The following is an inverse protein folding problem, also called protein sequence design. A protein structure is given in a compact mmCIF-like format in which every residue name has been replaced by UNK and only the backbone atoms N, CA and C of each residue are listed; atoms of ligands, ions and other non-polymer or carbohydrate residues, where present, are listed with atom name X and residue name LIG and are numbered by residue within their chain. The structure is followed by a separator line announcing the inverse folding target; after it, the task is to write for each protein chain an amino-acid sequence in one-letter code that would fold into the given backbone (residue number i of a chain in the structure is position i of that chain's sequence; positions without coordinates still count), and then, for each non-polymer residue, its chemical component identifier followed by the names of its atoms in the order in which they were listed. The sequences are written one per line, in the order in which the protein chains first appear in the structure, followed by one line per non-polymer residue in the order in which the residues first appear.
data_IF_427688019358
#
_entry.id   IF_427688019358
#
_cell.length_a   1.000
_cell.length_b   1.000
_cell.length_c   1.000
_cell.angle_alpha   90.00
_cell.angle_beta   90.00
_cell.angle_gamma   90.00
#
_symmetry.space_group_name_H-M   'P 1'
#
loop_
_entity.id
_entity.type
_entity.pdbx_description
1 polymer ?
#
# COMPACT_ATOMS: atom_id res chain seq x y z
N UNK A 1 52.17 18.07 -32.63
CA UNK A 1 51.39 18.97 -31.82
C UNK A 1 49.87 18.38 -32.03
N UNK A 2 49.34 18.73 -30.25
CA UNK A 2 47.72 17.96 -29.79
C UNK A 2 47.09 19.40 -29.67
N UNK A 3 45.72 19.06 -30.22
CA UNK A 3 45.06 19.75 -30.81
C UNK A 3 43.99 19.51 -29.29
N UNK A 4 43.40 20.50 -28.51
CA UNK A 4 42.51 20.32 -27.30
C UNK A 4 41.06 21.36 -27.85
N UNK A 5 39.98 19.61 -28.16
CA UNK A 5 38.58 20.81 -27.90
C UNK A 5 37.76 20.43 -26.49
N UNK A 6 37.54 21.45 -25.91
CA UNK A 6 36.64 21.80 -25.17
C UNK A 6 35.29 22.42 -25.04
N UNK A 7 34.25 21.72 -24.46
CA UNK A 7 33.27 22.47 -25.18
C UNK A 7 32.34 23.16 -23.06
N UNK A 8 32.00 23.81 -22.51
CA UNK A 8 31.35 24.58 -21.58
C UNK A 8 30.34 24.70 -21.81
N UNK A 9 29.23 24.23 -20.68
CA UNK A 9 27.94 24.62 -20.65
C UNK A 9 27.45 25.16 -19.45
N UNK A 10 27.20 26.63 -19.50
CA UNK A 10 26.50 27.50 -18.21
C UNK A 10 25.23 27.24 -18.36
N UNK A 11 24.87 27.41 -16.78
CA UNK A 11 23.51 27.55 -16.37
C UNK A 11 22.81 29.10 -16.38
N UNK A 12 21.42 28.99 -16.15
CA UNK A 12 21.44 30.16 -16.18
C UNK A 12 21.23 31.26 -15.18
N UNK A 13 21.20 32.34 -15.10
CA UNK A 13 21.03 33.05 -13.61
C UNK A 13 19.59 32.53 -13.20
N UNK A 14 19.67 32.71 -11.83
CA UNK A 14 18.36 32.59 -11.09
C UNK A 14 18.01 34.19 -10.92
N UNK A 15 17.32 34.79 -10.74
CA UNK A 15 16.50 36.29 -10.40
C UNK A 15 15.94 35.84 -8.81
N UNK A 16 15.73 36.86 -8.60
CA UNK A 16 15.44 36.97 -6.97
C UNK A 16 14.16 36.69 -6.97
N UNK A 17 13.27 36.53 -7.99
CA UNK A 17 12.26 36.51 -8.74
C UNK A 17 11.89 34.46 -8.95
N UNK A 18 12.58 33.88 -8.46
CA UNK A 18 12.88 32.50 -9.10
C UNK A 18 13.28 31.99 -10.28
N UNK A 19 12.85 33.67 -11.83
CA UNK A 19 12.83 33.05 -13.15
C UNK A 19 14.35 33.01 -13.83
N UNK A 20 14.52 31.66 -14.37
CA UNK A 20 15.75 31.14 -15.31
C UNK A 20 16.10 32.96 -16.29
N UNK A 21 17.03 33.37 -16.46
CA UNK A 21 17.43 34.26 -17.26
C UNK A 21 18.36 33.93 -17.88
N UNK A 22 19.15 33.61 -18.80
CA UNK A 22 20.07 33.42 -19.60
C UNK A 22 21.37 34.53 -19.61
N UNK A 23 22.48 34.58 -19.45
CA UNK A 23 23.59 35.62 -19.48
C UNK A 23 23.13 36.16 -20.73
N UNK A 24 24.01 37.46 -20.30
CA UNK A 24 24.25 38.26 -21.56
C UNK A 24 25.31 37.71 -22.25
N UNK A 25 25.55 38.80 -23.63
CA UNK A 25 26.07 38.17 -24.96
C UNK A 25 27.78 39.02 -24.08
N UNK A 26 27.59 39.68 -22.87
CA UNK A 26 29.10 40.36 -22.43
C UNK A 26 29.45 39.26 -21.81
N UNK A 27 28.62 38.37 -20.44
CA UNK A 27 29.30 37.42 -19.69
C UNK A 27 29.81 36.45 -20.14
N UNK A 28 28.67 35.75 -21.70
CA UNK A 28 29.31 34.89 -22.19
C UNK A 28 30.90 34.76 -22.89
N UNK A 29 30.83 35.91 -23.27
CA UNK A 29 32.16 36.70 -24.03
C UNK A 29 33.31 36.26 -23.08
N UNK A 30 32.74 36.97 -21.23
CA UNK A 30 34.08 36.60 -20.40
C UNK A 30 34.37 35.48 -20.29
N UNK A 31 33.13 34.89 -19.71
CA UNK A 31 33.31 33.28 -19.68
C UNK A 31 34.58 32.37 -20.75
N UNK A 32 34.09 32.47 -22.03
CA UNK A 32 34.76 32.13 -23.34
C UNK A 32 36.36 32.36 -23.07
N UNK A 33 36.54 34.02 -22.14
CA UNK A 33 37.99 34.33 -22.71
C UNK A 33 38.52 33.73 -21.48
N UNK A 34 37.61 33.48 -20.54
CA UNK A 34 38.59 32.87 -19.36
C UNK A 34 38.84 31.36 -19.31
N UNK A 35 37.70 30.59 -19.80
CA UNK A 35 37.91 29.31 -20.01
C UNK A 35 39.51 29.53 -21.31
N UNK A 36 39.50 30.11 -22.46
CA UNK A 36 40.51 30.48 -23.43
C UNK A 36 41.96 30.54 -22.86
N UNK A 37 42.02 31.82 -21.78
CA UNK A 37 43.31 31.56 -20.97
C UNK A 37 43.39 30.68 -20.15
N UNK A 38 42.45 30.28 -19.14
CA UNK A 38 43.08 28.70 -18.75
C UNK A 38 43.18 27.46 -18.98
N UNK A 39 43.09 27.18 -20.43
CA UNK A 39 43.21 25.85 -21.14
C UNK A 39 44.66 26.46 -22.23
N UNK A 40 45.13 27.69 -22.23
CA UNK A 40 46.24 27.98 -22.92
C UNK A 40 45.75 27.88 -24.58
N UNK A 41 44.67 28.14 -25.15
CA UNK A 41 44.23 27.92 -26.17
C UNK A 41 45.01 28.69 -27.30
N UNK A 42 45.23 27.71 -28.12
CA UNK A 42 45.95 28.55 -29.94
C UNK A 42 45.50 28.15 -30.74
N UNK A 43 44.82 28.98 -31.80
CA UNK A 43 44.67 29.02 -32.86
C UNK A 43 45.46 28.30 -33.81
N UNK A 44 47.06 28.40 -33.70
CA UNK A 44 47.89 27.65 -34.48
C UNK A 44 48.06 26.34 -34.17
N UNK A 45 47.66 25.52 -32.89
CA UNK A 45 47.05 24.50 -33.26
C UNK A 45 46.13 23.66 -33.11
N UNK A 46 44.96 24.56 -33.81
CA UNK A 46 43.86 24.12 -34.33
C UNK A 46 42.97 23.61 -33.37
N UNK A 47 42.88 24.63 -32.06
CA UNK A 47 42.07 24.29 -30.88
C UNK A 47 40.85 25.02 -30.82
N UNK A 48 40.02 24.49 -30.04
CA UNK A 48 38.27 24.63 -30.55
C UNK A 48 37.83 24.70 -29.22
N UNK A 49 36.99 26.26 -28.76
CA UNK A 49 35.89 26.23 -27.73
C UNK A 49 34.91 26.46 -28.51
N UNK A 50 33.54 25.73 -27.48
CA UNK A 50 32.18 26.03 -27.65
C UNK A 50 31.55 26.23 -26.23
N UNK A 51 31.01 27.24 -25.59
CA UNK A 51 30.21 27.48 -24.66
C UNK A 51 28.73 27.79 -24.83
N UNK A 52 28.26 27.02 -24.56
CA UNK A 52 26.61 27.32 -24.70
C UNK A 52 25.55 27.39 -23.47
N UNK A 53 24.75 28.41 -23.53
CA UNK A 53 24.16 28.96 -22.69
C UNK A 53 22.89 27.98 -22.00
N UNK A 54 22.76 26.55 -21.68
CA UNK A 54 21.75 25.87 -21.60
C UNK A 54 20.96 25.98 -20.05
N UNK A 55 19.55 26.01 -19.72
CA UNK A 55 19.15 25.83 -18.89
C UNK A 55 19.46 24.30 -18.15
N UNK A 56 19.69 24.25 -17.36
CA UNK A 56 20.09 23.31 -16.15
C UNK A 56 18.37 22.59 -15.91
N UNK A 57 18.03 21.09 -16.30
CA UNK A 57 16.75 21.00 -15.36
C UNK A 57 17.75 20.97 -13.76
N UNK A 58 17.00 21.96 -12.71
CA UNK A 58 17.13 21.16 -11.35
C UNK A 58 16.05 20.56 -11.79
N UNK A 59 17.08 19.07 -11.35
CA UNK A 59 16.33 17.93 -10.68
C UNK A 59 16.49 18.56 -9.04
N UNK A 60 15.57 19.85 -8.75
CA UNK A 60 14.89 19.96 -7.69
C UNK A 60 14.61 18.21 -7.07
N UNK A 61 15.47 17.49 -6.27
CA UNK A 61 14.65 16.66 -5.78
C UNK A 61 13.87 17.30 -4.45
N UNK A 62 14.12 18.82 -4.47
CA UNK A 62 12.69 19.07 -3.29
C UNK A 62 11.86 20.27 -4.36
N UNK A 63 11.22 19.95 -5.98
CA UNK A 63 10.49 20.16 -6.78
C UNK A 63 9.05 19.88 -6.20
N UNK A 64 8.87 20.39 -5.21
CA UNK A 64 7.26 20.11 -4.53
C UNK A 64 7.48 19.18 -3.56
N UNK A 65 6.71 18.78 -2.72
CA UNK A 65 6.91 17.34 -1.20
C UNK A 65 6.28 16.50 -2.61
N UNK A 66 6.47 15.53 -2.63
CA UNK A 66 6.27 14.37 -3.55
C UNK A 66 5.01 14.32 -3.15
N UNK A 67 3.78 14.04 -4.15
CA UNK A 67 2.52 13.81 -3.46
C UNK A 67 2.36 12.75 -2.73
N UNK A 68 1.59 13.00 -1.68
CA UNK A 68 1.49 12.28 -0.25
C UNK A 68 1.41 10.41 -0.64
N UNK A 69 0.90 10.16 -1.78
CA UNK A 69 0.62 9.21 -2.05
C UNK A 69 2.10 7.77 -2.39
N UNK A 70 3.15 9.20 -3.19
CA UNK A 70 4.23 9.00 -3.64
C UNK A 70 5.42 8.98 -2.86
N UNK A 71 5.01 9.64 -1.67
CA UNK A 71 6.07 9.22 -0.34
C UNK A 71 6.49 8.29 0.25
N UNK A 72 7.74 7.76 0.58
CA UNK A 72 8.24 6.57 0.56
C UNK A 72 7.59 5.92 2.20
N UNK A 73 6.88 6.88 2.86
CA UNK A 73 5.91 6.63 4.15
C UNK A 73 4.63 6.31 4.08
N UNK A 74 4.05 6.43 3.18
CA UNK A 74 3.08 6.04 2.66
C UNK A 74 2.58 4.73 2.06
N UNK A 75 4.14 4.52 1.07
CA UNK A 75 4.08 3.05 0.51
C UNK A 75 4.36 2.13 1.88
N UNK A 76 5.04 2.29 2.64
CA UNK A 76 5.93 1.23 3.91
C UNK A 76 4.60 0.80 4.57
N UNK A 77 3.63 2.15 5.04
CA UNK A 77 2.57 1.99 5.70
C UNK A 77 1.52 1.48 5.11
N UNK A 78 1.22 1.25 3.60
CA UNK A 78 0.02 0.74 2.78
C UNK A 78 0.79 -1.00 2.93
N UNK A 79 2.59 -0.94 2.71
CA UNK A 79 2.44 -2.23 2.86
C UNK A 79 2.18 -3.28 3.93
N UNK A 80 2.82 -2.34 5.18
CA UNK A 80 2.29 -2.88 6.71
C UNK A 80 0.99 -3.15 7.23
N UNK A 81 -0.11 -2.17 6.54
CA UNK A 81 -1.41 -2.34 6.28
C UNK A 81 -1.97 -4.01 5.84
N UNK A 82 -1.44 -3.83 4.62
CA UNK A 82 -1.82 -5.12 3.79
C UNK A 82 -1.04 -6.24 4.20
N UNK A 83 -0.07 -6.64 4.86
CA UNK A 83 0.34 -7.78 5.48
C UNK A 83 -0.67 -8.27 6.54
N UNK A 84 -0.70 -6.81 7.44
CA UNK A 84 -2.26 -7.59 8.47
C UNK A 84 -3.32 -7.50 7.70
N UNK A 85 -3.76 -7.37 6.85
CA UNK A 85 -5.26 -7.56 5.86
C UNK A 85 -5.42 -9.14 5.24
N UNK A 86 -3.77 -9.21 4.68
CA UNK A 86 -3.60 -11.03 4.42
C UNK A 86 -3.76 -11.87 5.56
N UNK A 87 -3.46 -11.35 6.99
CA UNK A 87 -3.55 -11.76 7.74
C UNK A 87 -4.73 -12.61 8.43
N UNK A 88 -5.69 -11.38 8.53
CA UNK A 88 -7.15 -11.07 8.39
C UNK A 88 -7.89 -11.64 7.85
N UNK A 89 -7.35 -12.05 6.53
CA UNK A 89 -8.33 -12.39 5.21
C UNK A 89 -7.83 -13.90 5.38
N UNK A 90 -6.61 -14.26 5.93
CA UNK A 90 -6.16 -15.81 5.45
C UNK A 90 -6.98 -16.47 6.93
N UNK A 91 -7.32 -15.45 8.20
CA UNK A 91 -7.45 -15.55 9.33
C UNK A 91 -9.18 -15.98 9.26
N UNK A 92 -10.27 -14.76 8.59
CA UNK A 92 -11.08 -15.37 8.26
C UNK A 92 -11.61 -16.21 7.37
N UNK A 93 -10.74 -17.00 6.09
CA UNK A 93 -11.23 -17.65 5.78
C UNK A 93 -10.89 -19.15 6.00
N UNK A 94 -9.90 -19.39 7.42
CA UNK A 94 -9.58 -20.26 8.10
C UNK A 94 -11.14 -20.99 9.02
N UNK A 95 -11.45 -19.79 9.63
CA UNK A 95 -12.55 -19.53 10.18
C UNK A 95 -14.14 -19.93 9.86
N UNK A 96 -13.92 -19.05 8.57
CA UNK A 96 -14.93 -19.48 7.31
C UNK A 96 -14.75 -21.40 7.61
N UNK A 97 -14.17 -21.82 7.11
CA UNK A 97 -13.64 -23.13 6.66
C UNK A 97 -14.03 -24.14 7.24
N UNK A 98 -13.12 -23.67 8.36
CA UNK A 98 -12.98 -24.79 9.92
C UNK A 98 -14.09 -25.04 11.00
N UNK A 99 -13.85 -23.47 11.17
CA UNK A 99 -14.75 -23.21 12.71
C UNK A 99 -16.11 -23.55 12.59
N UNK A 100 -16.87 -22.46 11.26
CA UNK A 100 -18.16 -22.45 10.92
C UNK A 100 -18.97 -23.93 10.98
N UNK A 101 -18.08 -25.10 10.09
CA UNK A 101 -18.87 -26.47 10.13
C UNK A 101 -18.50 -27.07 11.37
N UNK A 102 -17.63 -27.05 12.18
CA UNK A 102 -17.55 -27.80 13.90
C UNK A 102 -18.45 -27.05 14.49
N UNK A 103 -18.51 -25.67 14.69
CA UNK A 103 -20.06 -25.23 15.55
C UNK A 103 -21.09 -25.70 15.05
N UNK A 104 -21.43 -25.77 13.70
CA UNK A 104 -23.15 -26.27 12.79
C UNK A 104 -23.11 -27.35 13.34
N UNK A 105 -21.86 -28.81 13.19
CA UNK A 105 -21.79 -30.05 13.86
C UNK A 105 -22.17 -29.96 15.31
N UNK A 106 -22.11 -29.27 16.53
CA UNK A 106 -21.85 -29.43 17.55
C UNK A 106 -23.22 -28.78 17.92
N UNK A 107 -23.93 -27.63 17.18
CA UNK A 107 -24.95 -27.15 17.31
C UNK A 107 -26.12 -28.38 16.92
N UNK A 108 -26.07 -29.49 15.94
CA UNK A 108 -27.32 -29.88 15.61
C UNK A 108 -27.19 -31.15 16.54
N UNK A 109 -25.67 -31.71 16.91
CA UNK A 109 -25.60 -32.62 18.03
C UNK A 109 -26.30 -32.29 19.36
N UNK A 110 -26.02 -31.45 19.81
CA UNK A 110 -26.75 -30.48 21.21
C UNK A 110 -28.35 -30.72 20.50
N UNK A 111 -28.85 -29.85 19.67
CA UNK A 111 -30.40 -30.28 19.08
C UNK A 111 -30.87 -31.54 19.26
N UNK A 112 -30.56 -32.19 18.69
CA UNK A 112 -31.21 -33.71 18.76
C UNK A 112 -30.75 -34.70 20.07
N UNK A 113 -29.67 -34.21 20.85
CA UNK A 113 -29.85 -34.73 22.27
C UNK A 113 -31.19 -33.72 23.34
N UNK A 114 -31.29 -32.76 22.71
CA UNK A 114 -32.45 -31.98 23.23
C UNK A 114 -33.57 -32.47 22.53
N UNK A 115 -34.02 -33.28 21.61
CA UNK A 115 -34.75 -33.38 20.54
C UNK A 115 -35.63 -34.22 21.63
N UNK A 116 -34.37 -35.50 21.62
CA UNK A 116 -34.29 -36.85 22.31
C UNK A 116 -34.84 -36.85 23.76
N UNK A 117 -34.24 -36.05 24.23
CA UNK A 117 -34.90 -35.55 25.47
C UNK A 117 -36.41 -35.18 25.91
N UNK A 118 -36.76 -34.30 25.12
CA UNK A 118 -38.31 -34.01 24.98
C UNK A 118 -39.19 -34.36 24.48
N UNK A 119 -38.43 -36.14 23.42
CA UNK A 119 -40.12 -36.98 23.05
C UNK A 119 -39.82 -38.03 24.18
N UNK A 120 -38.65 -38.26 24.85
CA UNK A 120 -38.60 -39.21 26.04
C UNK A 120 -39.65 -38.35 27.05
N UNK A 121 -39.27 -37.26 27.52
CA UNK A 121 -40.12 -36.57 28.60
C UNK A 121 -41.82 -36.68 27.94
N UNK A 122 -42.11 -36.16 26.51
CA UNK A 122 -43.79 -36.79 26.41
C UNK A 122 -44.55 -37.90 26.13
N UNK A 123 -43.24 -39.18 26.17
CA UNK A 123 -43.51 -39.95 26.31
C UNK A 123 -43.41 -40.92 27.68
N UNK A 124 -42.92 -40.62 28.14
CA UNK A 124 -43.24 -40.63 29.68
C UNK A 124 -44.56 -39.78 30.52
N UNK A 125 -44.91 -38.79 29.89
CA UNK A 125 -45.89 -37.50 30.54
C UNK A 125 -47.30 -38.57 30.02
N UNK A 126 -47.04 -39.09 28.68
CA UNK A 126 -48.26 -39.44 28.00
C UNK A 126 -48.42 -41.15 29.01
N UNK A 127 -47.67 -41.78 28.89
CA UNK A 127 -47.79 -42.76 29.49
C UNK A 127 -48.33 -42.87 31.64
N UNK A 128 -47.78 -41.85 31.70
CA UNK A 128 -48.07 -41.28 33.46
C UNK A 128 -49.59 -40.96 33.12
N UNK A 129 -50.19 -40.56 32.22
CA UNK A 129 -51.59 -39.98 31.87
C UNK A 129 -52.57 -41.03 31.66
N UNK A 130 -51.89 -42.10 30.93
CA UNK A 130 -52.71 -43.10 30.56
C UNK A 130 -52.82 -44.07 31.71
N UNK A 131 -51.69 -44.65 32.53
CA UNK A 131 -51.93 -44.49 33.89
C UNK A 131 -52.54 -44.56 34.80
N UNK A 132 -52.97 -43.10 35.02
CA UNK A 132 -53.79 -42.39 36.18
C UNK A 132 -54.92 -42.81 34.90
N UNK A 133 -55.52 -42.58 34.21
CA UNK A 133 -56.68 -42.66 33.86
C UNK A 133 -57.64 -44.30 33.87
N UNK A 134 -56.40 -45.21 33.80
CA UNK A 134 -56.60 -46.89 33.92
C UNK A 134 -57.19 -47.03 35.28
N UNK A 135 -56.86 -45.89 36.46
CA UNK A 135 -57.30 -46.77 38.22
C UNK A 135 -58.72 -46.78 38.45
N UNK A 136 -59.69 -45.58 37.21
CA UNK A 136 -60.60 -45.81 37.70
C UNK A 136 -61.94 -46.02 36.38
N UNK A 137 -62.11 -47.56 37.34
CA UNK A 137 -63.93 -47.54 36.69
C UNK A 137 -63.75 -49.30 37.28
N UNK A 138 -65.18 -49.45 37.06
CA UNK A 138 -65.96 -49.49 38.75
C UNK A 138 -66.25 -50.32 39.28
N UNK A 139 -66.63 -50.45 40.81
CA UNK A 139 -66.91 -51.37 41.80
C UNK A 139 -68.33 -51.76 41.35
N UNK A 140 -68.75 -52.94 40.65
CA UNK A 140 -69.72 -53.49 41.27
C UNK A 140 -70.04 -54.18 42.01
N UNK A 141 -71.13 -53.82 42.97
CA UNK A 141 -71.92 -54.13 44.05
C UNK A 141 -72.95 -53.65 44.51
N UNK A 142 -74.08 -54.39 44.33
CA UNK A 142 -74.46 -55.68 44.25
C UNK A 142 -76.50 -54.85 44.27
#
# INVERSE_FOLDING_TARGET
MQRLSVAVVVNYKTLPDGKPLPLSNEQMKQIEALTREAMGFSEKRGDSLNVVNSPFNSSDESGGELPFWQQQAFIDQLLAAGRWLLVLLVAWLLWRKAVRPQLTRRAEAMKAVQQQAQAREEVEDAVEVRLSKGRTTPTTTR
#
